data_IF_371154279550
#
_entry.id   IF_371154279550
#
_cell.length_a   1.000
_cell.length_b   1.000
_cell.length_c   1.000
_cell.angle_alpha   90.00
_cell.angle_beta   90.00
_cell.angle_gamma   90.00
#
_symmetry.space_group_name_H-M   'P 1'
#
loop_
_entity.id
_entity.type
_entity.pdbx_description
1 polymer ?
#
# COMPACT_ATOMS: atom_id res chain seq x y z
N UNK A 1 -8.65 16.64 2.79
CA UNK A 1 -8.61 15.65 2.12
C UNK A 1 -7.59 15.08 2.79
N UNK A 2 -7.63 14.54 4.09
CA UNK A 2 -6.26 14.00 4.79
C UNK A 2 -5.40 13.55 3.42
N UNK A 3 -4.54 13.87 3.40
CA UNK A 3 -3.03 13.40 3.01
C UNK A 3 -2.88 11.81 3.19
N UNK A 4 -3.26 10.53 3.05
CA UNK A 4 -3.20 9.18 3.61
C UNK A 4 -1.60 8.93 3.12
N UNK A 5 -0.32 9.45 3.71
CA UNK A 5 1.05 9.60 3.29
C UNK A 5 1.11 8.30 4.46
N UNK A 6 1.50 7.07 3.69
CA UNK A 6 1.92 5.89 4.28
C UNK A 6 3.44 6.06 4.05
N UNK A 7 4.22 5.28 4.92
CA UNK A 7 5.66 5.14 5.97
C UNK A 7 6.05 3.78 5.44
N UNK A 8 7.24 3.17 5.40
CA UNK A 8 7.48 2.18 5.54
C UNK A 8 8.04 2.19 7.50
N UNK A 9 7.34 1.28 7.83
CA UNK A 9 7.87 1.18 9.47
C UNK A 9 9.17 0.48 10.05
N UNK A 10 9.91 0.30 8.65
CA UNK A 10 11.61 -0.13 9.11
C UNK A 10 12.41 0.93 8.46
N UNK A 11 12.32 1.58 7.07
CA UNK A 11 13.36 2.49 6.83
C UNK A 11 13.02 3.47 6.61
N UNK A 12 11.65 4.26 6.84
CA UNK A 12 11.56 5.18 6.93
C UNK A 12 10.57 6.06 4.87
N UNK A 13 10.49 5.03 4.25
CA UNK A 13 10.44 5.03 2.50
C UNK A 13 8.80 5.85 2.29
N UNK A 14 8.50 6.99 1.88
CA UNK A 14 7.34 7.16 1.58
C UNK A 14 6.74 5.97 0.41
N UNK A 15 5.82 5.49 1.18
CA UNK A 15 4.90 4.29 0.42
C UNK A 15 3.66 5.03 -0.47
N UNK A 16 3.52 6.19 -0.77
CA UNK A 16 2.55 6.84 -1.63
C UNK A 16 3.32 6.63 -2.88
N UNK A 17 2.13 6.22 -3.78
CA UNK A 17 2.82 5.78 -5.06
C UNK A 17 1.95 6.89 -6.38
N UNK A 18 2.17 6.30 -7.49
CA UNK A 18 1.33 7.82 -8.71
C UNK A 18 0.28 7.99 -8.17
N UNK A 19 -0.50 9.20 -8.35
CA UNK A 19 -1.81 10.25 -7.75
C UNK A 19 -2.77 9.08 -9.16
N UNK A 20 -3.79 8.79 -8.78
CA UNK A 20 -4.90 8.02 -8.97
C UNK A 20 -5.61 9.08 -10.26
N UNK A 21 -5.78 8.55 -11.51
CA UNK A 21 -6.49 9.61 -12.19
C UNK A 21 -8.12 10.14 -11.73
N UNK A 22 -8.32 11.34 -11.74
CA UNK A 22 -9.30 11.75 -11.05
C UNK A 22 -10.42 11.30 -11.66
N UNK A 23 -10.83 10.83 -12.32
CA UNK A 23 -12.16 10.13 -13.12
C UNK A 23 -12.20 8.99 -12.68
N UNK A 24 -10.65 7.94 -12.08
CA UNK A 24 -11.04 6.91 -11.33
C UNK A 24 -11.05 6.48 -9.89
N UNK A 25 -10.93 8.00 -9.27
CA UNK A 25 -10.74 8.52 -7.88
C UNK A 25 -11.93 7.56 -6.86
N UNK A 26 -13.43 7.68 -7.89
CA UNK A 26 -13.91 7.28 -7.28
C UNK A 26 -14.39 5.53 -6.70
N UNK A 27 -13.65 4.83 -8.14
CA UNK A 27 -13.19 3.11 -7.58
C UNK A 27 -12.16 3.05 -6.66
N UNK A 28 -11.56 4.15 -6.25
CA UNK A 28 -10.63 3.72 -5.00
C UNK A 28 -10.89 4.33 -3.91
N UNK A 29 -12.53 4.30 -3.70
CA UNK A 29 -12.71 5.25 -2.34
C UNK A 29 -12.09 6.48 -2.02
N UNK A 30 -12.42 7.16 -2.92
CA UNK A 30 -12.05 8.76 -3.44
C UNK A 30 -10.40 8.55 -3.03
N UNK A 31 -9.51 7.97 -2.84
CA UNK A 31 -8.46 7.74 -2.73
C UNK A 31 -7.34 8.58 -3.81
N UNK A 32 -6.33 9.37 -3.53
CA UNK A 32 -5.90 10.56 -4.20
C UNK A 32 -4.46 9.95 -5.25
N UNK A 33 -3.88 9.02 -4.23
CA UNK A 33 -2.61 8.18 -4.90
C UNK A 33 -3.39 6.62 -4.61
N UNK A 34 -1.93 5.91 -5.33
CA UNK A 34 -1.82 4.48 -5.07
C UNK A 34 -1.11 4.17 -3.89
N UNK A 35 -1.20 3.14 -3.55
CA UNK A 35 0.26 2.55 -2.56
C UNK A 35 1.23 1.61 -3.20
N UNK A 36 2.52 1.95 -2.66
CA UNK A 36 3.67 1.58 -3.35
C UNK A 36 4.10 0.12 -2.72
N UNK A 37 3.33 -0.33 -1.67
CA UNK A 37 2.98 -1.38 -0.67
C UNK A 37 2.94 -2.90 -1.50
N UNK A 38 4.03 -4.39 -1.97
CA UNK A 38 3.92 -5.24 -2.68
C UNK A 38 2.95 -6.37 -1.14
N UNK A 39 1.89 -6.69 -2.03
CA UNK A 39 1.53 -7.09 -0.91
C UNK A 39 1.71 -8.90 -1.17
N UNK A 40 2.24 -9.59 -0.42
CA UNK A 40 2.39 -11.09 -0.79
C UNK A 40 1.68 -11.93 -0.28
N UNK A 41 0.48 -12.48 -1.46
CA UNK A 41 -0.75 -13.09 -1.23
C UNK A 41 -0.49 -14.97 -0.44
N UNK A 42 -1.43 -15.25 -0.41
CA UNK A 42 -1.52 -16.89 0.25
C UNK A 42 -2.85 -17.29 -0.66
N UNK A 43 -2.58 -18.28 -1.36
CA UNK A 43 -3.38 -18.72 -2.01
C UNK A 43 -4.01 -19.70 -1.48
N UNK A 44 -3.85 -20.72 -0.54
CA UNK A 44 -4.49 -21.31 0.77
C UNK A 44 -5.54 -19.70 0.91
N UNK A 45 -5.26 -19.12 1.68
CA UNK A 45 -6.25 -18.38 2.61
C UNK A 45 -6.92 -17.27 1.63
N UNK A 46 -6.64 -17.83 0.20
CA UNK A 46 -7.29 -16.27 -0.67
C UNK A 46 -7.03 -14.86 -1.20
N UNK A 47 -5.91 -14.47 0.07
CA UNK A 47 -5.86 -12.75 0.22
C UNK A 47 -4.56 -12.50 0.35
N UNK A 48 -4.04 -11.48 0.44
CA UNK A 48 -3.39 -10.60 0.88
C UNK A 48 -2.36 -11.21 2.53
N UNK A 49 -1.39 -11.82 2.74
CA UNK A 49 -1.45 -12.24 4.30
C UNK A 49 -0.19 -10.90 4.72
N UNK A 50 0.74 -10.54 4.23
CA UNK A 50 1.99 -9.64 4.37
C UNK A 50 1.97 -8.56 3.37
N UNK A 51 2.22 -7.20 3.56
CA UNK A 51 3.48 -6.03 3.24
C UNK A 51 4.83 -6.09 3.43
N UNK A 52 5.36 -5.72 2.08
CA UNK A 52 6.71 -5.89 1.97
C UNK A 52 6.83 -4.38 1.32
N UNK A 53 7.93 -4.16 2.21
CA UNK A 53 8.66 -2.65 1.07
C UNK A 53 9.78 -2.61 0.26
N UNK A 54 9.10 -1.91 -0.80
CA UNK A 54 9.54 -1.98 -2.63
C UNK A 54 11.46 -1.59 -1.92
N UNK A 55 11.68 -0.95 -1.41
CA UNK A 55 12.78 -0.04 -0.85
C UNK A 55 14.11 -0.66 0.10
N UNK A 56 13.46 -1.24 1.21
CA UNK A 56 14.27 -2.11 2.17
C UNK A 56 14.43 -3.52 2.32
N UNK A 57 12.87 -4.06 1.43
CA UNK A 57 12.49 -5.93 1.24
C UNK A 57 11.83 -5.84 2.59
N UNK A 58 11.73 -5.11 3.90
CA UNK A 58 11.49 -5.89 5.05
C UNK A 58 9.66 -6.00 4.73
N UNK A 59 9.01 -7.39 5.56
CA UNK A 59 8.12 -7.47 5.14
C UNK A 59 7.22 -7.41 6.96
N UNK A 60 5.78 -6.46 7.03
CA UNK A 60 4.86 -7.15 8.03
C UNK A 60 3.86 -7.49 7.65
N UNK A 61 3.07 -7.79 8.95
CA UNK A 61 1.78 -8.79 8.63
C UNK A 61 0.62 -7.78 8.70
N UNK A 62 -0.29 -8.48 7.88
CA UNK A 62 -1.22 -7.43 7.24
C UNK A 62 -2.23 -7.56 8.47
N UNK A 63 -2.30 -6.44 9.29
CA UNK A 63 -3.16 -6.07 10.06
C UNK A 63 -2.72 -6.54 11.63
N UNK A 64 -2.35 -5.78 12.43
CA UNK A 64 -2.82 -5.78 13.55
C UNK A 64 -3.32 -4.55 14.44
#
# INVERSE_FOLDING_TARGET
>A
MENSKEFCPYCGANLQGDPIPKELQKHYGNATHFSRKIGISSLEKDRVIKWQCPDCKQEWERGE
#
